data_IF_607276405032
#
_entry.id   IF_607276405032
#
_cell.length_a   1.000
_cell.length_b   1.000
_cell.length_c   1.000
_cell.angle_alpha   90.00
_cell.angle_beta   90.00
_cell.angle_gamma   90.00
#
_symmetry.space_group_name_H-M   'P 1'
#
loop_
_entity.id
_entity.type
_entity.pdbx_description
1 polymer ?
#
# COMPACT_ATOMS: atom_id res chain seq x y z
N UNK A 1 -20.94 13.27 75.75
CA UNK A 1 -21.00 14.19 75.10
C UNK A 1 -19.65 15.10 75.22
N UNK A 2 -18.60 14.95 74.32
CA UNK A 2 -18.20 15.76 73.79
C UNK A 2 -18.16 15.23 72.44
N UNK A 3 -17.61 16.30 71.26
CA UNK A 3 -18.11 16.14 69.97
C UNK A 3 -16.97 15.62 69.03
N UNK A 4 -17.79 15.03 67.89
CA UNK A 4 -17.37 14.52 66.94
C UNK A 4 -16.14 15.53 66.16
N UNK A 5 -14.88 14.94 65.92
CA UNK A 5 -13.88 14.84 64.67
C UNK A 5 -14.62 14.99 63.16
N UNK A 6 -13.64 15.41 62.77
CA UNK A 6 -13.85 15.52 61.41
C UNK A 6 -13.56 14.33 60.64
N UNK A 7 -14.72 13.38 59.51
CA UNK A 7 -14.43 12.50 58.37
C UNK A 7 -13.12 13.06 57.67
N UNK A 8 -11.93 11.72 58.07
CA UNK A 8 -10.71 11.70 56.99
C UNK A 8 -11.70 11.40 55.48
N UNK A 9 -11.42 12.39 54.67
CA UNK A 9 -11.86 11.82 53.33
C UNK A 9 -11.17 10.61 52.48
N UNK A 10 -11.57 9.59 52.42
CA UNK A 10 -10.66 8.11 51.95
C UNK A 10 -10.66 8.57 50.35
N UNK A 11 -9.46 9.06 50.00
CA UNK A 11 -9.00 8.92 48.68
C UNK A 11 -8.64 7.67 48.38
N UNK A 12 -9.94 7.46 47.56
CA UNK A 12 -9.33 5.86 47.17
C UNK A 12 -8.75 5.91 45.63
N UNK A 13 -7.24 5.68 45.78
CA UNK A 13 -6.28 5.84 44.73
C UNK A 13 -6.24 4.59 44.00
N UNK A 14 -6.97 4.74 43.01
CA UNK A 14 -6.90 4.06 41.59
C UNK A 14 -5.63 3.99 41.03
N UNK A 15 -5.06 2.74 41.15
CA UNK A 15 -3.65 2.22 40.15
C UNK A 15 -3.57 2.98 38.80
N UNK A 16 -3.19 4.00 38.73
CA UNK A 16 -3.25 4.35 37.09
C UNK A 16 -2.57 3.21 36.64
N UNK A 17 -3.11 2.32 35.84
CA UNK A 17 -2.65 1.46 34.99
C UNK A 17 -2.06 1.97 34.03
N UNK A 18 -0.50 2.20 33.95
CA UNK A 18 0.53 3.05 32.93
C UNK A 18 0.07 1.96 31.82
N UNK A 19 -0.62 2.01 30.81
CA UNK A 19 -0.34 1.73 29.38
C UNK A 19 0.97 1.77 28.90
N UNK A 20 1.78 0.84 28.49
CA UNK A 20 2.99 0.96 27.91
C UNK A 20 2.72 1.89 26.69
N UNK A 21 3.17 2.93 26.63
CA UNK A 21 3.88 4.54 26.26
C UNK A 21 3.77 3.92 24.75
N UNK A 22 3.32 3.91 24.03
CA UNK A 22 4.74 3.26 22.58
C UNK A 22 5.47 4.14 22.54
N UNK A 23 7.01 3.88 22.38
CA UNK A 23 8.00 4.59 22.41
C UNK A 23 7.55 5.96 21.16
N UNK A 24 7.64 6.98 21.39
CA UNK A 24 7.32 8.30 20.83
C UNK A 24 8.60 8.21 18.94
N UNK A 25 8.13 7.87 17.83
CA UNK A 25 8.35 8.00 16.99
C UNK A 25 9.77 8.94 16.73
N UNK A 26 11.02 8.34 16.44
CA UNK A 26 12.25 9.03 16.35
C UNK A 26 11.87 10.33 15.69
N UNK A 27 12.48 11.49 16.16
CA UNK A 27 11.78 13.10 15.38
C UNK A 27 11.96 12.86 13.77
N UNK A 28 12.79 12.01 13.29
CA UNK A 28 12.52 12.02 11.53
C UNK A 28 11.57 10.61 11.34
N UNK A 29 11.02 10.22 11.80
CA UNK A 29 9.96 9.26 11.62
C UNK A 29 8.80 9.18 10.60
N UNK A 30 8.31 8.84 9.11
CA UNK A 30 7.26 9.14 8.78
C UNK A 30 6.22 8.30 9.72
N UNK A 31 4.79 9.17 9.68
CA UNK A 31 3.68 8.46 10.26
C UNK A 31 3.09 7.91 9.24
N UNK A 32 2.18 6.50 9.67
CA UNK A 32 1.13 6.17 8.66
C UNK A 32 0.03 6.14 9.65
N UNK A 33 -0.80 7.28 8.49
CA UNK A 33 -1.94 7.19 8.97
C UNK A 33 -3.58 6.55 8.64
N UNK A 34 -4.63 6.21 9.14
CA UNK A 34 -5.66 5.61 8.40
C UNK A 34 -6.53 6.73 8.16
N UNK A 35 -6.89 6.56 6.74
CA UNK A 35 -7.78 7.31 5.75
C UNK A 35 -9.05 6.70 5.15
N UNK A 36 -10.32 7.09 5.38
CA UNK A 36 -11.40 6.82 5.08
C UNK A 36 -12.09 7.50 4.09
N UNK A 37 -12.17 6.83 2.50
CA UNK A 37 -12.38 7.55 1.50
C UNK A 37 -13.46 6.56 0.50
N UNK A 38 -14.22 7.15 0.28
CA UNK A 38 -14.82 5.88 -0.81
C UNK A 38 -15.65 4.64 -0.44
N UNK A 39 -15.75 5.12 0.73
CA UNK A 39 -16.28 3.53 1.61
C UNK A 39 -15.20 2.99 1.83
N UNK A 40 -13.86 2.80 1.85
CA UNK A 40 -12.79 2.09 2.07
C UNK A 40 -11.90 2.94 2.93
N UNK A 41 -11.09 2.01 3.52
CA UNK A 41 -10.35 1.96 4.72
C UNK A 41 -8.54 2.22 4.23
N UNK A 42 -7.60 3.25 4.18
CA UNK A 42 -6.59 3.65 3.65
C UNK A 42 -5.54 3.59 4.40
N UNK A 43 -4.15 2.89 4.72
CA UNK A 43 -3.36 3.03 5.48
C UNK A 43 -2.35 3.82 4.48
N UNK A 44 -2.13 4.58 4.87
CA UNK A 44 -0.98 6.04 3.93
C UNK A 44 0.55 6.63 4.96
N UNK A 45 1.43 6.32 4.41
CA UNK A 45 2.24 7.20 4.85
C UNK A 45 2.27 8.45 4.61
N UNK A 46 2.45 9.39 5.51
CA UNK A 46 2.79 10.72 4.90
C UNK A 46 3.37 11.14 5.04
N UNK A 47 4.43 12.00 3.53
CA UNK A 47 5.15 12.65 3.37
C UNK A 47 5.90 13.80 4.28
N UNK A 48 4.83 14.35 4.02
CA UNK A 48 4.65 15.54 4.86
C UNK A 48 5.26 15.56 6.31
N UNK A 49 6.10 16.34 6.86
CA UNK A 49 6.72 16.19 8.10
C UNK A 49 5.42 16.77 8.98
N UNK A 50 5.09 15.85 10.37
CA UNK A 50 4.27 15.85 11.14
C UNK A 50 2.42 15.37 11.43
N UNK A 51 2.27 14.92 12.02
CA UNK A 51 0.64 13.95 12.18
C UNK A 51 -0.22 15.06 12.00
N UNK A 52 -0.07 16.05 11.73
CA UNK A 52 -1.67 16.87 11.06
C UNK A 52 -1.26 17.72 9.87
N UNK A 53 -0.35 16.99 9.09
CA UNK A 53 0.00 17.59 7.84
C UNK A 53 -1.37 17.60 6.76
N UNK A 54 -1.29 18.30 5.79
CA UNK A 54 -2.65 17.58 4.91
C UNK A 54 -2.18 16.68 4.17
N UNK A 55 -3.26 16.12 3.66
CA UNK A 55 -3.29 14.57 2.59
C UNK A 55 -2.56 15.33 1.07
N UNK A 56 -1.06 14.55 1.01
CA UNK A 56 -1.14 15.23 -0.51
C UNK A 56 -1.19 13.93 -0.89
N UNK A 57 -1.55 14.19 -2.70
CA UNK A 57 -1.29 13.35 -3.76
C UNK A 57 -0.15 12.52 -3.93
N UNK A 58 0.83 13.16 -3.33
CA UNK A 58 2.50 11.78 -2.90
C UNK A 58 2.71 10.92 -2.44
N UNK A 59 1.52 10.99 -1.07
CA UNK A 59 1.66 10.58 -0.04
C UNK A 59 1.42 8.78 -0.61
N UNK A 60 2.01 7.89 0.11
CA UNK A 60 1.75 6.87 0.08
C UNK A 60 0.82 5.63 0.57
N UNK A 61 0.16 5.16 -0.31
CA UNK A 61 -1.06 4.34 0.49
C UNK A 61 -0.35 2.68 0.34
N UNK A 62 -0.16 2.37 1.67
CA UNK A 62 0.60 1.20 2.34
C UNK A 62 -0.51 -0.16 2.30
N UNK A 63 -0.03 -1.04 1.93
CA UNK A 63 -1.06 -2.37 2.18
C UNK A 63 -1.00 -2.48 3.54
N UNK A 64 -1.69 -3.70 3.86
CA UNK A 64 -1.58 -3.94 5.79
C UNK A 64 -0.22 -3.78 6.43
N UNK A 65 -0.37 -3.52 7.77
CA UNK A 65 1.32 -3.72 8.71
C UNK A 65 1.30 -5.10 8.65
N UNK A 66 0.44 -6.22 8.01
CA UNK A 66 1.19 -8.09 7.77
C UNK A 66 1.37 -8.04 6.71
N UNK A 67 1.49 -7.47 5.34
CA UNK A 67 2.55 -7.55 4.91
C UNK A 67 3.70 -6.86 4.54
N UNK A 68 4.11 -6.59 6.03
CA UNK A 68 5.64 -6.64 6.22
C UNK A 68 5.94 -7.22 7.27
N UNK A 69 5.09 -8.24 7.77
CA UNK A 69 5.44 -8.82 9.09
C UNK A 69 5.72 -10.57 8.13
N UNK A 70 7.22 -11.10 8.94
CA UNK A 70 7.64 -12.56 8.83
C UNK A 70 7.51 -13.42 9.78
N UNK A 71 6.35 -12.85 10.35
CA UNK A 71 6.71 -13.84 11.35
C UNK A 71 7.61 -14.92 12.44
N UNK A 72 8.63 -13.82 12.55
CA UNK A 72 10.18 -14.34 12.88
C UNK A 72 9.95 -13.67 14.14
N UNK A 73 9.53 -12.42 14.50
CA UNK A 73 9.13 -11.73 15.52
C UNK A 73 7.89 -12.09 16.08
N UNK A 74 7.54 -12.43 17.29
CA UNK A 74 6.28 -12.79 18.02
C UNK A 74 5.72 -11.31 18.51
N UNK A 75 6.31 -9.98 18.17
CA UNK A 75 6.17 -8.75 18.31
C UNK A 75 4.59 -8.41 17.54
N UNK A 76 3.98 -7.22 17.80
CA UNK A 76 3.03 -7.06 17.11
C UNK A 76 2.99 -6.59 15.64
N UNK A 77 2.20 -6.99 15.06
CA UNK A 77 2.08 -6.51 13.73
C UNK A 77 2.29 -4.75 13.31
N UNK A 78 3.22 -4.59 13.32
CA UNK A 78 3.52 -3.24 12.58
C UNK A 78 4.04 -2.58 11.37
N UNK A 79 4.42 -1.37 11.11
CA UNK A 79 5.12 -0.98 9.93
C UNK A 79 6.19 -0.81 10.34
N UNK A 80 7.35 -1.35 9.48
CA UNK A 80 8.67 -0.94 9.65
C UNK A 80 8.74 0.52 10.05
N UNK A 81 9.80 1.37 10.21
CA UNK A 81 9.74 2.19 10.69
C UNK A 81 10.35 2.99 9.19
N UNK A 82 9.43 3.95 8.46
CA UNK A 82 9.63 4.63 7.40
C UNK A 82 10.72 6.37 7.87
N UNK A 83 11.60 6.41 6.62
CA UNK A 83 12.01 7.87 7.23
C UNK A 83 12.16 8.63 5.62
N UNK A 84 12.57 10.13 5.89
CA UNK A 84 13.02 10.38 4.45
C UNK A 84 13.20 9.41 3.74
N UNK A 85 14.53 9.02 3.95
CA UNK A 85 15.52 8.25 2.75
C UNK A 85 14.85 6.99 2.62
N UNK A 86 14.26 6.24 3.36
CA UNK A 86 13.37 4.90 3.44
C UNK A 86 11.81 5.19 3.04
N UNK A 87 11.38 6.43 2.43
CA UNK A 87 9.85 6.37 1.93
C UNK A 87 10.06 5.68 0.82
N UNK A 88 10.69 5.94 -0.07
CA UNK A 88 10.74 5.29 -1.39
C UNK A 88 9.90 4.30 -1.99
N UNK A 89 9.59 4.06 -3.23
CA UNK A 89 9.11 2.53 -3.26
C UNK A 89 10.19 1.38 -3.56
N UNK A 90 11.14 1.52 -4.59
CA UNK A 90 12.23 0.72 -4.00
C UNK A 90 12.26 0.22 -2.51
N UNK A 91 12.67 1.12 -1.98
CA UNK A 91 12.93 1.15 -0.02
C UNK A 91 11.35 0.25 0.55
N UNK A 92 10.10 0.73 0.03
CA UNK A 92 9.12 -0.13 0.98
C UNK A 92 9.19 -1.34 0.43
N UNK A 93 9.59 -1.68 -1.06
CA UNK A 93 9.03 -2.73 -1.61
C UNK A 93 10.34 -4.02 -0.85
N UNK A 94 11.64 -3.82 -0.39
CA UNK A 94 12.21 -4.39 0.31
C UNK A 94 11.76 -4.93 2.14
N UNK A 95 11.07 -4.06 2.50
CA UNK A 95 10.22 -4.46 3.60
C UNK A 95 9.45 -5.30 3.88
N UNK A 96 8.66 -6.02 2.22
CA UNK A 96 7.49 -6.34 2.19
C UNK A 96 7.82 -7.85 2.43
N UNK A 97 7.66 -8.69 2.83
CA UNK A 97 7.54 -9.53 3.73
C UNK A 97 6.71 -10.43 3.41
N UNK A 98 4.90 -10.75 3.15
CA UNK A 98 3.82 -11.06 2.47
C UNK A 98 3.57 -10.60 1.21
N UNK A 99 3.60 -10.75 -0.35
CA UNK A 99 3.26 -10.01 -0.65
C UNK A 99 1.99 -10.57 -1.20
N UNK A 100 1.44 -11.83 -0.75
CA UNK A 100 -0.03 -12.10 -1.01
C UNK A 100 -1.08 -11.17 -0.72
N UNK A 101 -0.52 -10.12 -0.09
CA UNK A 101 -1.67 -8.99 1.16
C UNK A 101 -1.46 -7.82 -0.08
N UNK A 102 -0.72 -7.92 -1.32
CA UNK A 102 -0.69 -6.36 -1.79
C UNK A 102 -1.58 -6.39 -2.59
N UNK A 103 -2.75 -7.51 -3.38
CA UNK A 103 -3.24 -7.16 -4.30
C UNK A 103 -4.80 -6.71 -3.98
N UNK A 104 -5.08 -6.84 -2.31
CA UNK A 104 -6.36 -6.39 -2.46
C UNK A 104 -5.99 -4.61 -2.15
N UNK A 105 -4.87 -3.84 -1.97
CA UNK A 105 -4.47 -2.43 -1.64
C UNK A 105 -4.11 -2.15 -2.96
N UNK A 106 -3.20 -2.61 -3.86
CA UNK A 106 -2.42 -2.18 -5.08
C UNK A 106 -3.31 -3.00 -6.52
N UNK A 107 -3.65 -4.06 -6.28
CA UNK A 107 -4.04 -4.81 -7.04
C UNK A 107 -4.93 -3.59 -8.62
N UNK A 108 -5.33 -4.30 -9.60
CA UNK A 108 -5.69 -2.74 -10.66
C UNK A 108 -7.20 -2.74 -10.42
N UNK A 109 -7.97 -1.86 -10.85
CA UNK A 109 -9.22 -1.45 -10.72
C UNK A 109 -9.89 -2.50 -11.86
N UNK A 110 -10.98 -2.87 -12.02
CA UNK A 110 -12.11 -3.31 -13.35
C UNK A 110 -11.81 -2.06 -14.33
N UNK A 111 -12.07 -2.70 -15.67
CA UNK A 111 -12.35 -1.81 -16.76
C UNK A 111 -12.84 -0.56 -16.65
N UNK A 112 -14.10 -0.64 -15.69
CA UNK A 112 -15.26 0.10 -16.11
C UNK A 112 -14.90 1.53 -14.91
N UNK A 113 -13.48 1.00 -14.14
CA UNK A 113 -12.98 2.10 -12.85
C UNK A 113 -11.93 2.94 -13.64
N UNK A 114 -11.32 3.21 -15.16
CA UNK A 114 -10.16 3.77 -15.76
C UNK A 114 -11.52 4.67 -16.87
N UNK A 115 -11.47 5.47 -16.86
CA UNK A 115 -12.33 6.03 -17.98
C UNK A 115 -11.69 6.39 -19.30
N UNK A 116 -10.08 6.10 -19.27
CA UNK A 116 -9.58 5.68 -20.81
C UNK A 116 -8.54 5.04 -21.16
N UNK A 117 -7.38 4.53 -21.53
CA UNK A 117 -6.34 3.07 -21.86
C UNK A 117 -5.31 4.17 -21.49
N UNK A 118 -5.49 5.59 -21.34
CA UNK A 118 -4.53 6.49 -20.94
C UNK A 118 -4.24 6.27 -19.42
N UNK A 119 -5.53 6.32 -18.78
CA UNK A 119 -5.56 6.42 -17.35
C UNK A 119 -5.27 4.73 -16.76
N UNK A 120 -5.31 3.86 -17.46
CA UNK A 120 -4.89 2.55 -17.19
C UNK A 120 -3.17 2.60 -17.14
N UNK A 121 -2.86 2.86 -18.50
CA UNK A 121 -1.40 2.80 -18.85
C UNK A 121 -0.73 3.66 -17.96
N UNK A 122 -1.20 4.80 -16.90
CA UNK A 122 -0.40 5.73 -16.00
C UNK A 122 -0.88 4.49 -14.57
N UNK A 123 -1.43 4.31 -14.76
CA UNK A 123 -1.61 2.76 -13.39
C UNK A 123 -0.89 2.37 -13.66
N UNK A 124 -0.19 1.51 -14.59
CA UNK A 124 0.64 1.09 -14.98
C UNK A 124 1.91 1.44 -14.63
N UNK A 125 2.59 2.15 -15.51
CA UNK A 125 3.82 3.13 -15.53
C UNK A 125 4.30 4.40 -14.10
N UNK A 126 3.49 4.90 -13.69
CA UNK A 126 3.17 5.88 -13.01
C UNK A 126 2.76 5.73 -11.69
N UNK A 127 2.10 4.94 -11.41
CA UNK A 127 1.27 4.45 -10.38
C UNK A 127 -0.23 5.18 -10.42
N UNK A 128 -0.97 4.45 -9.24
CA UNK A 128 -2.55 5.01 -9.29
C UNK A 128 -2.95 6.12 -7.86
N UNK A 129 -3.21 7.36 -8.77
CA UNK A 129 -3.62 8.24 -7.87
C UNK A 129 -4.96 8.36 -7.37
N UNK A 130 -5.73 8.42 -5.57
CA UNK A 130 -6.71 8.09 -5.36
C UNK A 130 -6.36 9.84 -4.79
N UNK A 131 -7.24 10.42 -5.16
CA UNK A 131 -7.89 12.17 -4.67
C UNK A 131 -7.98 12.02 -3.09
N UNK A 132 -7.31 13.22 -2.58
CA UNK A 132 -7.67 13.07 -1.12
C UNK A 132 -6.88 12.20 -0.51
N UNK A 133 -6.39 10.95 -0.69
CA UNK A 133 -6.11 9.79 -0.17
C UNK A 133 -4.32 9.81 -0.28
N UNK A 134 -3.70 9.53 -1.70
CA UNK A 134 -2.80 9.43 -1.89
C UNK A 134 -2.25 8.57 -3.04
N UNK A 135 -0.87 7.96 -3.39
CA UNK A 135 -0.75 6.91 -4.48
C UNK A 135 -0.21 5.89 -4.17
N UNK A 136 -0.76 5.16 -4.90
CA UNK A 136 -0.31 3.31 -5.17
C UNK A 136 0.86 3.29 -6.15
N UNK A 137 1.47 2.16 -5.99
CA UNK A 137 3.10 1.80 -6.94
C UNK A 137 2.38 1.78 -8.23
N UNK A 138 3.71 1.85 -9.30
CA UNK A 138 3.20 2.09 -10.48
C UNK A 138 3.68 -0.01 -10.80
N UNK A 139 2.57 -0.60 -11.05
CA UNK A 139 2.21 -1.86 -11.27
C UNK A 139 2.94 -2.49 -12.08
N UNK A 140 3.49 -1.78 -12.70
CA UNK A 140 4.90 -2.69 -13.70
C UNK A 140 6.02 -3.14 -12.25
N UNK A 141 6.11 -2.09 -11.60
CA UNK A 141 6.95 -2.34 -10.31
C UNK A 141 6.81 -3.61 -9.53
N UNK A 142 5.71 -3.46 -9.49
CA UNK A 142 4.75 -4.47 -8.55
C UNK A 142 4.77 -5.79 -9.11
N UNK A 143 4.87 -6.19 -10.25
CA UNK A 143 4.66 -6.90 -11.55
C UNK A 143 5.98 -7.70 -11.70
N UNK A 144 6.95 -6.88 -12.01
CA UNK A 144 8.40 -6.99 -11.86
C UNK A 144 8.81 -7.27 -10.93
N UNK A 145 8.90 -7.26 -9.78
CA UNK A 145 9.31 -7.84 -8.29
C UNK A 145 8.65 -9.10 -8.21
N UNK A 146 7.00 -9.41 -8.43
CA UNK A 146 6.35 -10.55 -7.53
C UNK A 146 5.49 -10.90 -8.24
N UNK A 147 5.74 -10.70 -9.73
CA UNK A 147 4.50 -11.04 -10.70
C UNK A 147 5.65 -12.26 -11.87
N UNK A 148 7.10 -11.90 -12.35
CA UNK A 148 7.00 -12.89 -12.54
C UNK A 148 7.51 -13.92 -11.85
N UNK A 149 7.72 -15.47 -12.59
CA UNK A 149 8.00 -16.37 -12.32
C UNK A 149 9.02 -17.25 -12.86
N UNK A 150 10.19 -17.18 -12.15
CA UNK A 150 11.30 -18.29 -12.50
C UNK A 150 12.52 -17.96 -11.68
N UNK A 151 12.53 -18.23 -10.28
CA UNK A 151 13.92 -18.55 -9.67
C UNK A 151 14.60 -19.27 -10.62
N UNK A 152 15.89 -18.64 -11.01
CA UNK A 152 17.23 -18.95 -11.92
C UNK A 152 17.65 -20.02 -11.09
N UNK A 153 18.06 -19.95 -9.94
CA UNK A 153 19.30 -21.04 -9.45
C UNK A 153 18.08 -21.65 -8.70
N UNK A 154 16.80 -21.84 -8.40
CA UNK A 154 15.95 -22.51 -7.70
C UNK A 154 14.80 -23.40 -8.79
N UNK A 155 15.28 -24.81 -9.11
CA UNK A 155 14.05 -25.42 -9.75
C UNK A 155 12.82 -25.48 -8.96
N UNK A 156 12.48 -25.06 -7.90
CA UNK A 156 11.28 -24.27 -7.21
C UNK A 156 10.70 -23.12 -7.47
N UNK A 157 9.99 -23.82 -8.17
CA UNK A 157 9.03 -22.01 -9.08
C UNK A 157 8.08 -22.06 -8.16
N UNK A 158 8.80 -21.07 -7.12
CA UNK A 158 8.08 -20.03 -6.34
C UNK A 158 6.54 -19.44 -6.62
N UNK A 159 5.26 -19.60 -6.50
CA UNK A 159 4.55 -18.60 -7.04
C UNK A 159 4.31 -16.89 -7.40
N UNK A 160 3.69 -16.67 -8.45
CA UNK A 160 3.85 -15.03 -8.48
C UNK A 160 3.00 -14.93 -6.90
N UNK A 161 3.73 -14.13 -6.21
CA UNK A 161 3.33 -14.35 -4.79
C UNK A 161 2.33 -13.23 -4.74
N UNK A 162 2.47 -11.99 -5.42
CA UNK A 162 0.89 -11.29 -5.29
C UNK A 162 -0.21 -10.86 -5.71
N UNK A 163 -0.32 -11.96 -6.68
CA UNK A 163 -1.63 -12.15 -7.58
C UNK A 163 -2.60 -13.18 -6.82
N UNK A 164 -3.59 -13.30 -5.93
CA UNK A 164 -4.64 -14.65 -5.77
C UNK A 164 -4.78 -15.33 -7.20
N UNK A 165 -4.57 -16.78 -6.63
CA UNK A 165 -3.82 -17.61 -7.92
C UNK A 165 -5.77 -18.43 -7.69
N UNK A 166 -6.38 -18.47 -6.88
CA UNK A 166 -8.07 -19.14 -6.89
C UNK A 166 -9.05 -18.53 -6.22
N UNK A 167 -8.83 -16.86 -6.77
CA UNK A 167 -9.79 -16.31 -7.24
C UNK A 167 -10.25 -15.86 -8.74
N UNK A 168 -11.11 -16.24 -9.26
CA UNK A 168 -12.18 -15.99 -10.85
C UNK A 168 -12.30 -14.89 -10.89
N UNK A 169 -12.04 -13.68 -10.35
CA UNK A 169 -12.29 -12.95 -10.27
C UNK A 169 -10.92 -11.73 -10.26
N UNK A 170 -10.26 -11.44 -9.81
CA UNK A 170 -8.94 -11.23 -9.45
C UNK A 170 -8.37 -11.69 -10.85
N UNK A 171 -8.29 -12.93 -11.30
CA UNK A 171 -7.69 -13.35 -12.75
C UNK A 171 -8.28 -12.93 -13.88
N UNK A 172 -9.51 -12.74 -13.86
CA UNK A 172 -10.53 -11.96 -14.88
C UNK A 172 -9.91 -10.36 -15.17
N UNK A 173 -10.19 -9.90 -13.85
CA UNK A 173 -9.35 -8.42 -13.69
C UNK A 173 -8.09 -8.07 -14.21
N UNK A 174 -6.95 -8.67 -13.77
CA UNK A 174 -5.73 -9.04 -14.47
C UNK A 174 -5.50 -9.21 -15.91
N UNK A 175 -6.32 -10.07 -16.43
CA UNK A 175 -6.63 -10.58 -17.67
C UNK A 175 -6.71 -9.31 -18.71
N UNK A 176 -7.51 -8.55 -18.38
CA UNK A 176 -8.24 -7.72 -19.08
C UNK A 176 -7.27 -6.45 -18.59
N UNK A 177 -6.84 -5.88 -17.64
CA UNK A 177 -5.76 -5.23 -17.41
C UNK A 177 -4.90 -5.17 -18.41
N UNK A 178 -4.39 -6.60 -18.21
CA UNK A 178 -2.72 -6.59 -18.77
C UNK A 178 -2.49 -7.13 -20.67
N UNK A 179 -3.87 -6.72 -20.99
CA UNK A 179 -4.38 -7.24 -22.53
C UNK A 179 -4.09 -5.90 -23.47
N UNK A 180 -4.35 -4.77 -22.52
CA UNK A 180 -4.09 -3.29 -22.51
C UNK A 180 -2.41 -2.96 -22.52
N UNK A 181 -2.45 -3.15 -21.19
CA UNK A 181 -0.92 -2.97 -20.82
C UNK A 181 0.33 -3.21 -22.04
N UNK A 182 -0.04 -4.35 -21.89
CA UNK A 182 0.90 -5.19 -23.03
C UNK A 182 1.15 -5.33 -24.45
N UNK A 183 -0.05 -4.40 -24.82
CA UNK A 183 0.02 -4.11 -26.43
C UNK A 183 0.50 -2.72 -26.22
N UNK A 184 0.54 -1.88 -25.28
CA UNK A 184 1.00 -0.79 -25.05
C UNK A 184 3.00 -1.06 -24.90
N UNK A 185 2.84 -1.54 -23.98
CA UNK A 185 4.13 -2.24 -24.01
C UNK A 185 4.98 -2.96 -25.40
N UNK A 186 4.39 -3.78 -26.64
CA UNK A 186 4.78 -4.45 -27.14
C UNK A 186 4.57 -3.56 -28.53
N UNK A 187 3.50 -2.08 -28.57
CA UNK A 187 4.17 -1.12 -29.44
C UNK A 187 5.31 -0.30 -29.92
N UNK A 188 5.77 -0.28 -27.83
CA UNK A 188 6.87 0.78 -27.57
C UNK A 188 7.85 -0.07 -28.07
N UNK A 189 7.68 -1.21 -27.67
CA UNK A 189 9.22 -2.23 -28.37
C UNK A 189 9.08 -1.98 -29.41
N UNK A 190 7.80 -2.12 -30.42
CA UNK A 190 8.37 -1.99 -32.03
C UNK A 190 8.40 -0.63 -32.20
N UNK A 191 9.22 0.36 -31.54
CA UNK A 191 9.60 1.72 -31.96
C UNK A 191 8.35 2.65 -31.96
N UNK A 192 6.92 2.67 -31.96
CA UNK A 192 5.96 3.77 -31.60
C UNK A 192 6.14 4.39 -30.07
N UNK A 193 5.41 5.25 -29.95
CA UNK A 193 5.77 6.02 -28.37
C UNK A 193 4.43 6.02 -27.80
N UNK A 194 4.29 5.88 -26.39
CA UNK A 194 3.25 5.52 -25.87
C UNK A 194 1.80 5.89 -26.10
N UNK A 195 2.42 7.51 -26.17
CA UNK A 195 0.62 7.64 -26.82
C UNK A 195 0.52 7.41 -27.61
N UNK A 196 1.24 7.17 -29.30
CA UNK A 196 0.98 6.31 -30.22
C UNK A 196 -0.22 5.28 -30.11
N UNK A 197 0.80 4.19 -29.04
CA UNK A 197 0.04 2.86 -28.97
C UNK A 197 -1.45 3.27 -28.05
N UNK A 198 -1.35 4.08 -27.32
CA UNK A 198 -3.18 4.10 -26.60
C UNK A 198 -3.96 4.23 -26.95
N UNK A 199 -3.66 5.69 -28.11
CA UNK A 199 -4.43 5.93 -29.24
C UNK A 199 -4.97 5.15 -30.11
N UNK A 200 -4.26 4.14 -30.73
CA UNK A 200 -4.80 3.08 -31.22
C UNK A 200 -5.38 1.84 -30.18
N UNK A 201 -5.45 1.90 -29.06
CA UNK A 201 -5.38 0.77 -28.15
C UNK A 201 -7.24 1.93 -28.07
N UNK A 202 -7.89 2.91 -28.16
CA UNK A 202 -8.74 3.46 -27.79
C UNK A 202 -9.78 3.38 -28.62
N UNK A 203 -9.36 3.23 -29.45
CA UNK A 203 -10.81 2.90 -30.96
C UNK A 203 -10.95 1.53 -30.47
N UNK A 204 -10.78 -0.05 -29.88
CA UNK A 204 -10.56 -1.10 -29.81
C UNK A 204 -11.46 -1.28 -28.13
N UNK A 205 -11.59 0.20 -27.54
CA UNK A 205 -12.47 0.07 -26.51
C UNK A 205 -13.68 0.16 -26.58
#
# INVERSE_FOLDING_TARGET
LPPAGPLGAGTTHCPIVNTPAMPAPAPNDLCVVAINANNRHFNVLRLSPGPTAPPTPFDIILPSAAAFFNGANKSHVQYPPFTPATCGWHSIFKCVAQPTLLWDCWGPGSLGEYPDVLSLWKSWDEGARIEGVGQRPPLRLVDARWGCRRDMRSKKGHLPAWRPRNDKNARRKWSQYQFFTRRIEESVANGRTAPQAIHKLEGLR
#
